data_IF_609864883002
#
_entry.id   IF_609864883002
#
_cell.length_a   1.000
_cell.length_b   1.000
_cell.length_c   1.000
_cell.angle_alpha   90.00
_cell.angle_beta   90.00
_cell.angle_gamma   90.00
#
_symmetry.space_group_name_H-M   'P 1'
#
loop_
_entity.id
_entity.type
_entity.pdbx_description
1 polymer ?
#
# COMPACT_ATOMS: atom_id res chain seq x y z
N UNK A 1 14.83 18.75 -22.01
CA UNK A 1 15.76 18.00 -21.18
C UNK A 1 14.64 16.59 -21.53
N UNK A 2 14.90 15.68 -22.13
CA UNK A 2 14.72 14.01 -21.97
C UNK A 2 13.89 13.67 -20.61
N UNK A 3 13.50 13.85 -19.71
CA UNK A 3 13.01 12.35 -18.88
C UNK A 3 12.76 11.53 -19.64
N UNK A 4 14.20 10.61 -18.83
CA UNK A 4 13.60 9.49 -19.36
C UNK A 4 12.44 8.39 -18.66
N UNK A 5 11.61 8.10 -19.40
CA UNK A 5 10.51 7.65 -19.01
C UNK A 5 11.08 6.23 -17.67
N UNK A 6 10.33 6.08 -16.58
CA UNK A 6 9.80 5.45 -15.85
C UNK A 6 9.58 4.05 -16.50
N UNK A 7 10.28 2.73 -16.42
CA UNK A 7 10.65 1.62 -16.80
C UNK A 7 8.67 1.10 -16.48
N UNK A 8 8.73 0.23 -17.95
CA UNK A 8 7.27 0.13 -17.52
C UNK A 8 6.48 -0.97 -16.68
N UNK A 9 7.39 -1.61 -16.09
CA UNK A 9 7.48 -2.38 -14.70
C UNK A 9 7.55 -1.61 -14.00
N UNK A 10 7.80 -0.51 -13.62
CA UNK A 10 8.07 0.04 -12.22
C UNK A 10 6.50 1.14 -12.41
N UNK A 11 5.95 1.50 -13.50
CA UNK A 11 4.82 2.00 -13.50
C UNK A 11 3.29 1.44 -13.47
N UNK A 12 3.44 -0.01 -13.79
CA UNK A 12 2.42 -1.02 -13.62
C UNK A 12 2.63 -0.96 -11.72
N UNK A 13 3.88 -1.88 -11.36
CA UNK A 13 4.18 -1.85 -10.45
C UNK A 13 3.22 -0.83 -9.22
N UNK A 14 3.15 0.65 -9.36
CA UNK A 14 3.16 1.41 -8.96
C UNK A 14 1.52 1.68 -8.63
N UNK A 15 0.87 1.13 -9.86
CA UNK A 15 -0.20 1.38 -10.03
C UNK A 15 -1.12 0.45 -9.57
N UNK A 16 -0.92 -0.60 -9.84
CA UNK A 16 -1.24 -2.53 -8.68
C UNK A 16 -1.00 -1.71 -7.27
N UNK A 17 -0.10 -1.24 -6.80
CA UNK A 17 -0.29 -1.02 -5.65
C UNK A 17 -1.49 0.18 -5.43
N UNK A 18 -1.23 1.27 -5.69
CA UNK A 18 -2.37 2.09 -5.61
C UNK A 18 -3.51 1.82 -5.57
N UNK A 19 -3.65 0.99 -7.01
CA UNK A 19 -5.47 0.34 -6.90
C UNK A 19 -5.78 -0.50 -5.63
N UNK A 20 -4.57 -1.38 -5.09
CA UNK A 20 -4.81 -2.32 -4.27
C UNK A 20 -4.72 -1.49 -3.10
N UNK A 21 -4.18 -0.49 -2.66
CA UNK A 21 -3.70 0.22 -1.36
C UNK A 21 -5.77 1.04 -1.23
N UNK A 22 -5.54 1.63 -2.33
CA UNK A 22 -7.03 1.90 -2.02
C UNK A 22 -8.16 1.32 -1.55
N UNK A 23 -8.60 0.08 -2.50
CA UNK A 23 -9.62 -0.80 -2.55
C UNK A 23 -9.42 -1.15 -1.06
N UNK A 24 -8.08 -2.05 -0.33
CA UNK A 24 -8.10 -2.04 0.81
C UNK A 24 -8.19 -1.23 1.48
N UNK A 25 -7.59 0.00 1.56
CA UNK A 25 -8.51 1.25 2.37
C UNK A 25 -9.77 1.35 2.59
N UNK A 26 -10.18 1.61 1.40
CA UNK A 26 -11.83 1.84 1.64
C UNK A 26 -12.92 0.80 2.08
N UNK A 27 -12.45 -0.31 1.69
CA UNK A 27 -13.48 -1.09 2.19
C UNK A 27 -13.12 -2.04 3.80
N UNK A 28 -11.85 -1.91 4.04
CA UNK A 28 -11.47 -1.97 5.51
C UNK A 28 -11.96 -1.35 6.44
N UNK A 29 -11.92 0.08 6.31
CA UNK A 29 -12.51 1.62 6.75
C UNK A 29 -14.11 1.43 6.69
N UNK A 30 -14.60 1.27 5.34
CA UNK A 30 -16.03 0.73 5.27
C UNK A 30 -16.23 -0.48 6.07
N UNK A 31 -15.80 -1.44 6.53
CA UNK A 31 -16.09 -2.95 6.79
C UNK A 31 -16.26 -2.60 8.52
N UNK A 32 -15.37 -1.18 8.75
CA UNK A 32 -15.22 -0.96 10.16
C UNK A 32 -15.94 0.47 10.61
N UNK A 33 -16.58 1.32 9.86
CA UNK A 33 -17.45 2.19 10.16
C UNK A 33 -18.91 1.72 9.88
N UNK A 34 -19.07 0.70 8.94
CA UNK A 34 -21.01 1.22 8.50
C UNK A 34 -21.11 -0.37 8.97
N UNK A 35 -22.52 -0.91 9.54
CA UNK A 35 -22.60 -1.90 9.69
C UNK A 35 -23.33 -2.62 8.40
N UNK A 36 -22.74 -3.40 7.87
CA UNK A 36 -22.56 -4.05 6.44
C UNK A 36 -23.45 -5.55 6.84
N UNK A 37 -24.00 -5.93 5.54
CA UNK A 37 -24.73 -7.59 6.28
C UNK A 37 -23.45 -8.19 5.93
N UNK A 38 -23.19 -9.44 6.90
CA UNK A 38 -22.24 -10.21 7.19
C UNK A 38 -21.65 -10.92 6.13
N UNK A 39 -22.80 -11.21 4.88
CA UNK A 39 -22.25 -11.95 3.83
C UNK A 39 -21.47 -11.06 3.06
N UNK A 40 -21.68 -10.06 2.59
CA UNK A 40 -21.25 -8.57 2.05
C UNK A 40 -19.69 -8.33 2.78
N UNK A 41 -19.86 -8.11 4.46
CA UNK A 41 -18.75 -7.92 5.02
C UNK A 41 -17.42 -8.83 4.61
N UNK A 42 -18.11 -10.37 4.91
CA UNK A 42 -17.16 -11.45 4.31
C UNK A 42 -16.44 -11.65 3.52
N UNK A 43 -17.66 -11.12 2.40
CA UNK A 43 -16.89 -11.36 1.11
C UNK A 43 -15.70 -9.85 0.84
N UNK A 44 -15.99 -8.74 1.69
CA UNK A 44 -14.81 -8.04 1.35
C UNK A 44 -13.43 -8.26 2.05
N UNK A 45 -13.56 -8.57 3.40
CA UNK A 45 -12.68 -9.57 4.14
C UNK A 45 -11.89 -10.13 3.16
N UNK A 46 -12.74 -11.16 2.59
CA UNK A 46 -11.81 -12.29 1.92
C UNK A 46 -11.13 -11.52 0.88
N UNK A 47 -12.02 -11.04 0.03
CA UNK A 47 -11.03 -9.91 -1.43
C UNK A 47 -9.68 -9.39 -1.25
N UNK A 48 -10.31 -8.47 0.23
CA UNK A 48 -9.20 -7.84 1.01
C UNK A 48 -7.91 -8.60 1.32
N UNK A 49 -7.87 -9.66 1.81
CA UNK A 49 -7.03 -10.39 1.94
C UNK A 49 -6.44 -11.05 1.01
N UNK A 50 -6.85 -11.55 0.41
CA UNK A 50 -6.51 -12.07 -1.15
C UNK A 50 -5.64 -11.38 -1.61
N UNK A 51 -6.62 -10.05 -1.92
CA UNK A 51 -5.20 -8.93 -2.60
C UNK A 51 -4.01 -8.32 -2.21
N UNK A 52 -4.28 -8.27 -0.77
CA UNK A 52 -3.25 -7.89 0.07
C UNK A 52 -1.53 -8.70 0.26
N UNK A 53 -2.26 -10.17 0.57
CA UNK A 53 -1.41 -10.98 0.29
C UNK A 53 -0.69 -11.22 -1.06
N UNK A 54 -1.34 -10.93 -2.38
CA UNK A 54 -0.51 -10.91 -2.89
C UNK A 54 0.40 -9.74 -3.39
N UNK A 55 0.01 -8.53 -2.75
CA UNK A 55 1.23 -7.70 -2.73
C UNK A 55 2.67 -7.31 -2.12
N UNK A 56 2.35 -9.24 -1.33
CA UNK A 56 3.70 -9.18 -0.19
C UNK A 56 4.66 -9.19 -1.30
N UNK A 57 4.81 -10.35 -2.35
CA UNK A 57 6.02 -10.68 -3.18
C UNK A 57 5.90 -9.38 -3.82
N UNK A 58 4.79 -9.08 -4.54
CA UNK A 58 5.39 -7.51 -5.39
C UNK A 58 5.95 -6.55 -4.59
N UNK A 59 5.65 -6.29 -3.12
CA UNK A 59 6.41 -5.49 -2.21
C UNK A 59 7.54 -5.51 -2.32
N UNK A 60 8.23 -6.56 -2.43
CA UNK A 60 9.60 -7.19 -2.51
C UNK A 60 10.02 -6.91 -3.50
N UNK A 61 9.84 -6.95 -4.70
CA UNK A 61 10.31 -7.00 -6.13
C UNK A 61 10.03 -5.30 -6.49
N UNK A 62 8.89 -4.60 -5.60
CA UNK A 62 8.97 -2.96 -5.63
C UNK A 62 10.23 -2.62 -4.55
N UNK A 63 10.78 -2.55 -3.74
CA UNK A 63 11.41 -2.09 -3.09
C UNK A 63 12.77 -2.60 -3.80
N UNK A 64 13.43 -3.63 -3.98
CA UNK A 64 14.43 -4.22 -5.15
C UNK A 64 14.47 -2.99 -6.18
N UNK A 65 13.24 -2.80 -7.12
CA UNK A 65 13.17 -1.87 -8.21
C UNK A 65 13.22 -0.54 -8.37
N UNK A 66 12.83 -0.16 -6.77
CA UNK A 66 13.33 1.33 -6.31
C UNK A 66 14.33 1.39 -5.65
N UNK A 67 15.45 0.84 -5.00
CA UNK A 67 16.76 0.75 -4.72
C UNK A 67 18.00 0.94 -6.18
N UNK A 68 17.36 0.13 -7.05
CA UNK A 68 18.20 0.01 -8.17
C UNK A 68 17.86 1.20 -9.21
N UNK A 69 16.87 2.16 -9.24
CA UNK A 69 16.77 3.33 -9.32
C UNK A 69 17.26 4.72 -9.24
N UNK A 70 18.72 4.77 -9.69
CA UNK A 70 19.10 6.25 -9.42
C UNK A 70 18.42 7.50 -10.22
N UNK A 71 17.79 8.32 -8.86
CA UNK A 71 17.21 9.68 -9.75
C UNK A 71 18.65 10.84 -9.68
N UNK A 72 17.79 11.36 -10.61
CA UNK A 72 18.92 12.64 -11.23
C UNK A 72 19.12 13.42 -10.27
N UNK A 73 20.17 14.53 -10.25
CA UNK A 73 20.14 15.33 -8.90
C UNK A 73 19.23 16.48 -9.61
N UNK A 74 18.13 16.93 -8.22
CA UNK A 74 17.31 17.86 -8.70
C UNK A 74 17.55 19.32 -8.56
N UNK A 75 16.72 20.15 -8.82
CA UNK A 75 17.48 22.07 -8.32
C UNK A 75 16.95 22.52 -7.64
N UNK A 76 15.68 21.49 -6.77
CA UNK A 76 15.09 21.97 -5.18
C UNK A 76 15.50 20.66 -4.65
N UNK A 77 16.18 21.18 -3.75
CA UNK A 77 16.97 19.98 -2.95
C UNK A 77 15.62 19.86 -1.49
N UNK A 78 15.30 20.79 -0.87
CA UNK A 78 14.26 20.68 0.11
C UNK A 78 12.90 19.86 -0.47
N UNK A 79 12.23 20.13 -1.59
CA UNK A 79 10.95 19.45 -2.15
C UNK A 79 11.24 17.96 -2.36
N UNK A 80 13.13 17.53 -3.02
CA UNK A 80 13.18 16.50 -3.20
C UNK A 80 13.19 15.69 -1.87
N UNK A 81 13.73 15.97 -0.61
CA UNK A 81 13.72 15.44 0.42
C UNK A 81 12.77 15.31 1.12
N UNK A 82 11.76 16.16 0.96
CA UNK A 82 10.36 15.83 1.68
C UNK A 82 9.81 14.94 0.93
N UNK A 83 9.49 15.20 -0.76
CA UNK A 83 9.30 13.34 -1.75
C UNK A 83 9.96 12.32 -1.22
N UNK A 84 11.20 12.28 -1.00
CA UNK A 84 11.61 11.07 -0.46
C UNK A 84 11.27 10.23 0.63
N UNK A 85 11.24 11.85 1.77
CA UNK A 85 11.04 11.33 3.02
C UNK A 85 9.53 10.48 3.38
N UNK A 86 8.63 11.56 1.88
CA UNK A 86 7.04 10.81 2.24
C UNK A 86 6.95 9.37 1.06
N UNK A 87 8.01 9.17 0.05
CA UNK A 87 7.66 7.48 -0.15
C UNK A 87 8.14 6.79 0.77
N UNK A 88 9.65 7.38 1.33
CA UNK A 88 9.86 6.44 2.60
C UNK A 88 8.80 6.06 3.59
N UNK A 89 8.37 7.05 4.26
CA UNK A 89 7.19 7.11 5.18
C UNK A 89 5.83 5.84 4.49
N UNK A 90 5.93 6.23 3.25
CA UNK A 90 4.48 5.37 2.75
C UNK A 90 5.35 3.67 2.65
N UNK A 91 6.41 3.42 1.95
CA UNK A 91 7.18 1.97 1.87
C UNK A 91 7.32 1.51 2.78
N UNK A 92 7.71 1.90 4.47
CA UNK A 92 8.05 1.50 5.64
C UNK A 92 6.29 1.44 6.28
N UNK A 93 5.66 2.05 6.06
CA UNK A 93 3.84 2.13 6.59
C UNK A 93 3.36 0.67 5.93
N UNK A 94 3.23 0.68 4.30
CA UNK A 94 2.70 -0.29 3.92
C UNK A 94 3.75 -1.63 4.02
N UNK A 95 4.86 -1.74 4.41
CA UNK A 95 5.40 -2.94 4.90
C UNK A 95 5.00 -3.62 6.18
N UNK A 96 4.83 -2.29 7.18
CA UNK A 96 3.70 -3.17 8.56
C UNK A 96 2.70 -3.49 8.46
N UNK A 97 1.93 -2.63 7.53
CA UNK A 97 0.39 -3.01 7.49
C UNK A 97 0.17 -4.66 6.88
N UNK A 98 1.31 -5.01 5.81
CA UNK A 98 1.49 -5.91 5.02
C UNK A 98 1.86 -7.69 6.01
N UNK A 99 2.97 -7.30 7.18
CA UNK A 99 3.11 -8.07 7.87
C UNK A 99 2.14 -8.39 9.34
N UNK A 100 1.74 -6.98 9.78
CA UNK A 100 0.66 -7.07 10.58
C UNK A 100 -0.57 -7.70 10.10
N UNK A 101 -1.04 -7.22 8.90
CA UNK A 101 -2.37 -8.09 8.63
C UNK A 101 -1.85 -9.54 7.93
N UNK A 102 -0.76 -10.16 7.99
CA UNK A 102 -0.65 -11.94 7.94
C UNK A 102 -0.49 -12.39 9.69
N UNK A 103 0.35 -11.44 10.25
CA UNK A 103 0.48 -11.61 11.50
C UNK A 103 -1.00 -11.66 12.49
N UNK A 104 -2.05 -11.07 12.18
CA UNK A 104 -3.30 -10.86 13.31
C UNK A 104 -4.30 -11.68 12.99
N UNK A 105 -3.51 -12.86 11.40
CA UNK A 105 -5.13 -13.56 11.41
C UNK A 105 -5.12 -14.94 12.26
N UNK A 106 -6.77 -14.69 12.48
CA UNK A 106 -6.71 -16.20 13.66
C UNK A 106 -7.61 -17.26 13.02
N UNK A 107 -7.49 -17.29 11.50
CA UNK A 107 -8.23 -17.96 10.64
C UNK A 107 -7.19 -18.34 9.13
N UNK A 108 -7.11 -19.56 8.74
CA UNK A 108 -6.16 -20.04 7.46
C UNK A 108 -5.96 -18.60 6.58
N UNK A 109 -5.13 -18.59 6.28
CA UNK A 109 -5.14 -17.43 4.47
C UNK A 109 -5.75 -17.97 3.56
N UNK A 110 -7.18 -17.90 2.91
CA UNK A 110 -7.29 -18.26 2.00
C UNK A 110 -7.08 -17.43 0.64
N UNK A 111 -6.43 -17.88 -0.29
CA UNK A 111 -6.01 -16.90 -1.11
C UNK A 111 -7.22 -17.44 -2.45
N UNK A 112 -8.07 -16.81 -2.52
CA UNK A 112 -9.51 -16.90 -3.79
C UNK A 112 -9.72 -18.06 -4.06
N UNK A 113 -9.44 -18.54 -2.80
CA UNK A 113 -10.32 -20.13 -2.81
C UNK A 113 -9.62 -21.22 -3.43
N UNK A 114 -8.43 -20.91 -4.22
CA UNK A 114 -7.57 -22.14 -4.49
C UNK A 114 -6.07 -22.40 -3.66
N UNK A 115 -5.99 -21.52 -3.19
CA UNK A 115 -4.58 -22.09 -1.66
C UNK A 115 -5.05 -21.79 -0.70
N UNK A 116 -4.83 -22.48 0.80
CA UNK A 116 -4.67 -22.21 2.03
C UNK A 116 -3.92 -22.38 2.56
N UNK A 117 -3.31 -21.55 3.48
CA UNK A 117 -2.15 -21.12 4.03
C UNK A 117 -2.55 -20.82 5.33
N UNK A 118 -2.07 -21.99 6.52
CA UNK A 118 -2.42 -21.77 8.04
C UNK A 118 -1.73 -20.59 8.34
N UNK A 119 -2.30 -19.99 9.39
CA UNK A 119 -2.03 -18.89 10.47
C UNK A 119 -0.56 -18.96 10.99
N UNK A 120 -0.26 -17.58 11.05
CA UNK A 120 1.48 -17.96 11.49
C UNK A 120 1.41 -18.40 12.88
N UNK A 121 0.44 -17.51 13.60
CA UNK A 121 -0.07 -17.37 15.41
C UNK A 121 -0.74 -17.57 15.63
N UNK A 122 -0.87 -18.39 16.78
CA UNK A 122 -2.39 -19.54 17.44
C UNK A 122 -2.44 -18.81 18.67
N UNK A 123 -1.44 -17.89 19.53
CA UNK A 123 -2.02 -17.12 20.61
C UNK A 123 -2.51 -16.07 20.40
N UNK A 124 -3.55 -16.09 21.09
CA UNK A 124 -4.47 -14.97 20.81
C UNK A 124 -4.50 -13.41 21.32
N UNK A 125 -3.23 -13.74 22.28
CA UNK A 125 -2.85 -12.01 22.75
C UNK A 125 -1.67 -11.77 21.70
N UNK A 126 -1.09 -12.48 20.75
CA UNK A 126 -0.21 -12.05 19.77
C UNK A 126 -1.11 -11.70 19.06
N UNK A 127 -1.82 -12.44 18.33
CA UNK A 127 -3.20 -11.93 17.20
C UNK A 127 -3.81 -10.61 17.31
N UNK A 128 -4.00 -10.78 18.66
CA UNK A 128 -5.04 -9.16 19.37
C UNK A 128 -3.31 -7.95 19.64
N UNK A 129 -2.34 -8.44 19.60
CA UNK A 129 -1.16 -7.23 19.45
C UNK A 129 -1.24 -6.81 18.38
N UNK A 130 -0.61 -7.69 17.16
CA UNK A 130 -0.56 -7.24 15.81
C UNK A 130 -1.96 -6.49 15.14
N UNK A 131 -2.69 -7.00 15.55
CA UNK A 131 -4.62 -6.01 14.71
C UNK A 131 -4.29 -4.78 15.44
N UNK A 132 -4.12 -4.73 16.85
CA UNK A 132 -3.96 -3.59 17.27
C UNK A 132 -2.90 -2.40 16.25
N UNK A 133 -1.61 -2.85 16.35
CA UNK A 133 -0.70 -2.73 15.57
C UNK A 133 -0.92 -2.42 14.09
N UNK A 134 -1.66 -3.39 13.19
CA UNK A 134 -2.38 -2.79 11.88
C UNK A 134 -3.19 -2.15 12.08
N UNK A 135 -4.44 -1.63 12.86
CA UNK A 135 -5.47 -0.98 13.06
C UNK A 135 -4.80 0.91 12.63
N UNK A 136 -3.47 0.82 13.61
CA UNK A 136 -3.17 2.28 13.53
C UNK A 136 -2.43 2.70 12.07
N UNK A 137 -1.80 1.58 11.96
CA UNK A 137 -0.34 1.41 10.62
C UNK A 137 -1.35 1.61 9.52
N UNK A 138 -3.22 1.05 9.28
CA UNK A 138 -3.48 1.52 8.38
C UNK A 138 -4.62 3.02 8.56
N UNK A 139 -4.58 3.36 9.70
CA UNK A 139 -4.89 4.52 9.79
C UNK A 139 -3.79 5.73 9.45
N UNK A 140 -2.64 5.36 9.54
CA UNK A 140 -0.90 6.19 9.16
C UNK A 140 -0.75 5.96 7.48
N UNK A 141 -1.13 5.12 6.94
CA UNK A 141 -1.20 4.78 5.83
C UNK A 141 -2.59 5.70 5.01
N UNK A 142 -3.12 5.52 5.61
CA UNK A 142 -4.70 6.27 5.24
C UNK A 142 -4.34 7.71 4.80
N UNK A 143 -3.85 8.08 6.04
CA UNK A 143 -3.07 9.73 6.04
C UNK A 143 -1.77 10.22 4.88
N UNK A 144 -0.98 9.26 4.67
CA UNK A 144 -0.35 9.54 3.88
C UNK A 144 -0.21 9.52 2.18
N UNK A 145 -1.49 8.12 1.98
CA UNK A 145 -1.72 8.32 1.08
C UNK A 145 -2.51 9.65 0.20
N UNK A 146 -3.52 9.49 1.54
CA UNK A 146 -3.92 11.21 0.92
C UNK A 146 -3.38 12.68 0.90
N UNK A 147 -1.98 12.11 1.53
CA UNK A 147 -1.24 13.74 2.08
C UNK A 147 -0.20 13.49 0.26
N UNK A 148 -0.19 12.71 0.08
CA UNK A 148 0.53 11.74 -1.22
C UNK A 148 -0.36 12.44 -2.56
N UNK A 149 -1.42 12.12 -2.07
CA UNK A 149 -2.65 12.28 -3.57
C UNK A 149 -2.85 14.04 -3.56
N UNK A 150 -2.75 14.33 -2.60
CA UNK A 150 -2.34 16.11 -2.18
C UNK A 150 -1.76 16.98 -2.77
N UNK A 151 -0.65 16.50 -2.45
CA UNK A 151 0.98 17.04 -3.28
C UNK A 151 0.87 16.60 -4.51
N UNK A 152 0.41 15.57 -5.10
CA UNK A 152 0.42 15.57 -6.68
C UNK A 152 -0.56 16.32 -7.32
N UNK A 153 -2.03 16.50 -6.64
CA UNK A 153 -2.59 17.21 -7.21
C UNK A 153 -2.38 19.06 -6.87
N UNK A 154 -1.44 19.45 -6.04
CA UNK A 154 -0.76 20.57 -6.12
C UNK A 154 0.06 21.01 -6.90
N UNK A 155 1.38 20.10 -6.58
CA UNK A 155 2.37 20.08 -8.17
C UNK A 155 1.32 20.44 -9.72
N UNK A 156 0.60 19.36 -9.86
CA UNK A 156 -0.15 19.61 -11.07
C UNK A 156 -0.84 21.35 -11.32
N UNK A 157 -1.57 21.84 -10.01
CA UNK A 157 -1.58 22.97 -10.49
C UNK A 157 -0.65 23.76 -10.31
N UNK A 158 0.13 23.84 -9.94
CA UNK A 158 1.70 24.86 -9.92
C UNK A 158 2.58 24.12 -11.54
N UNK A 159 1.21 23.53 -12.17
CA UNK A 159 2.08 23.36 -13.92
C UNK A 159 3.31 22.17 -14.27
N UNK A 160 3.31 21.53 -13.25
CA UNK A 160 4.13 20.66 -12.75
C UNK A 160 3.41 19.09 -13.52
N UNK A 161 3.42 18.78 -14.19
CA UNK A 161 3.13 17.35 -14.93
C UNK A 161 3.76 16.30 -14.46
N UNK A 162 3.55 15.78 -13.26
CA UNK A 162 4.62 14.88 -12.62
C UNK A 162 3.38 13.43 -13.38
N UNK A 163 2.43 13.33 -13.47
CA UNK A 163 1.26 12.31 -13.89
C UNK A 163 1.91 11.80 -15.34
N UNK A 164 2.61 12.48 -16.10
CA UNK A 164 3.04 12.52 -17.00
C UNK A 164 4.27 11.30 -17.06
N UNK A 165 5.17 11.43 -15.94
CA UNK A 165 6.26 10.43 -15.81
C UNK A 165 6.07 9.27 -15.30
N UNK A 166 4.55 9.09 -14.98
CA UNK A 166 3.40 7.78 -14.46
C UNK A 166 2.76 7.50 -15.53
N UNK A 167 2.87 7.40 -16.86
CA UNK A 167 1.90 7.48 -18.20
C UNK A 167 2.54 6.19 -18.71
N UNK A 168 2.21 4.65 -19.09
CA UNK A 168 3.01 4.15 -19.78
C UNK A 168 3.64 4.10 -21.36
#
# INVERSE_FOLDING_TARGET
>A
MSSTPYSRIHVLLHWTFAAIILWATLSGFGNALFDLPAGIAEGIGFINVSLTFILIPLFVLRIVCALNHQRPASRQPLADLLAKAGHLALYVVTGVVLVTGVLMMERPIDLFGLLQISQPLHEPVLTGFFNSIHRYACIALALLVAGHMAAVVLHHWRGENLLRRMSL
#
